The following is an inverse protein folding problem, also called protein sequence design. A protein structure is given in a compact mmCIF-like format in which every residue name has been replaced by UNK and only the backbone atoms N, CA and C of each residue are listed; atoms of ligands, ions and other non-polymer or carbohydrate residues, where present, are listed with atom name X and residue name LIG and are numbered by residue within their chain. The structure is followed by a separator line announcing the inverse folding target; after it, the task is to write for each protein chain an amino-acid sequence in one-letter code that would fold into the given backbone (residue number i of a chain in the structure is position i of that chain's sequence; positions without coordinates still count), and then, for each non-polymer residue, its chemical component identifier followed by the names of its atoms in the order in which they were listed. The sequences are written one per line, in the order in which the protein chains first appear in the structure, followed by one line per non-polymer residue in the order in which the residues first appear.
data_IF_890432661160
#
_entry.id   IF_890432661160
#
_cell.length_a   1.000
_cell.length_b   1.000
_cell.length_c   1.000
_cell.angle_alpha   90.00
_cell.angle_beta   90.00
_cell.angle_gamma   90.00
#
_symmetry.space_group_name_H-M   'P 1'
#
loop_
_entity.id
_entity.type
_entity.pdbx_description
1 polymer ?
#
# COMPACT_ATOMS: atom_id res chain seq x y z
N UNK A 1 -26.80 -59.08 -14.22
CA UNK A 1 -25.55 -58.19 -14.36
C UNK A 1 -25.94 -56.52 -13.71
N UNK A 2 -25.49 -56.31 -12.65
CA UNK A 2 -25.70 -55.04 -11.85
C UNK A 2 -24.50 -54.06 -12.26
N UNK A 3 -24.88 -53.18 -12.82
CA UNK A 3 -23.58 -51.95 -12.96
C UNK A 3 -23.64 -51.13 -12.00
N UNK A 4 -22.64 -51.28 -11.05
CA UNK A 4 -21.79 -50.13 -10.09
C UNK A 4 -21.68 -48.95 -10.41
N UNK A 5 -22.85 -48.09 -10.53
CA UNK A 5 -21.82 -46.60 -10.74
C UNK A 5 -21.14 -46.15 -9.74
N UNK A 6 -19.97 -45.82 -9.95
CA UNK A 6 -19.15 -45.04 -8.57
C UNK A 6 -19.00 -43.55 -9.26
N UNK A 7 -20.25 -42.80 -8.05
CA UNK A 7 -20.29 -41.47 -8.07
C UNK A 7 -19.06 -40.62 -7.68
N UNK A 8 -18.01 -40.42 -8.00
CA UNK A 8 -16.60 -39.75 -7.45
C UNK A 8 -17.02 -38.29 -7.22
N UNK A 9 -17.11 -37.93 -6.09
CA UNK A 9 -17.74 -36.62 -5.62
C UNK A 9 -15.97 -35.99 -5.52
N UNK A 10 -15.79 -35.13 -6.59
CA UNK A 10 -15.03 -34.34 -6.44
C UNK A 10 -15.49 -32.84 -6.13
N UNK A 11 -14.94 -32.81 -4.22
CA UNK A 11 -15.22 -31.83 -3.89
C UNK A 11 -14.38 -30.51 -4.12
N UNK A 12 -14.59 -29.60 -4.97
CA UNK A 12 -13.91 -28.76 -5.52
C UNK A 12 -14.04 -27.74 -4.15
N UNK A 13 -12.94 -27.67 -3.48
CA UNK A 13 -12.36 -26.73 -2.31
C UNK A 13 -12.33 -25.90 -3.75
N UNK A 14 -13.14 -24.32 -3.05
CA UNK A 14 -13.63 -22.85 -3.92
C UNK A 14 -12.20 -22.75 -2.71
N UNK A 15 -10.82 -22.05 -2.63
CA UNK A 15 -9.98 -21.57 -1.70
C UNK A 15 -10.65 -20.33 -2.37
N UNK A 16 -11.41 -19.45 -1.77
CA UNK A 16 -11.76 -18.57 -1.46
C UNK A 16 -10.15 -17.47 -0.69
N UNK A 17 -10.19 -17.42 -1.91
CA UNK A 17 -8.11 -16.25 -1.65
C UNK A 17 -9.04 -15.30 -1.17
N UNK A 18 -9.95 -14.60 0.35
CA UNK A 18 -9.62 -14.16 1.13
C UNK A 18 -8.09 -13.98 1.60
N UNK A 19 -7.10 -13.11 1.13
CA UNK A 19 -5.52 -12.70 2.27
C UNK A 19 -6.22 -12.20 3.46
N UNK A 20 -6.07 -13.16 4.33
CA UNK A 20 -6.24 -12.95 5.80
C UNK A 20 -4.75 -12.15 5.98
N UNK A 21 -5.02 -11.08 7.00
CA UNK A 21 -4.04 -10.58 7.52
C UNK A 21 -2.63 -11.36 8.01
N UNK A 22 -1.55 -11.45 7.97
CA UNK A 22 -1.00 -12.20 9.08
C UNK A 22 -1.43 -11.90 10.61
N UNK A 23 -1.32 -13.02 11.41
CA UNK A 23 -1.75 -12.79 12.79
C UNK A 23 -1.50 -11.42 13.31
N UNK A 24 -0.28 -11.27 13.52
CA UNK A 24 0.59 -9.80 14.09
C UNK A 24 0.16 -8.33 13.40
N UNK A 25 -0.33 -8.50 12.20
CA UNK A 25 -1.08 -7.41 11.73
C UNK A 25 -2.44 -7.01 11.92
N UNK A 26 -2.84 -8.59 12.11
CA UNK A 26 -4.27 -8.62 12.89
C UNK A 26 -4.12 -7.83 14.48
N UNK A 27 -3.45 -7.97 15.19
CA UNK A 27 -3.37 -7.92 16.53
C UNK A 27 -3.04 -6.33 16.74
N UNK A 28 -2.18 -5.79 15.73
CA UNK A 28 -1.90 -4.70 15.41
C UNK A 28 -3.13 -3.41 15.36
N UNK A 29 -3.16 -4.19 14.42
CA UNK A 29 -5.21 -3.01 13.85
C UNK A 29 -5.90 -3.20 14.61
N UNK A 30 -6.36 -4.09 15.62
CA UNK A 30 -7.18 -4.22 16.59
C UNK A 30 -7.27 -2.54 17.52
N UNK A 31 -5.89 -2.32 18.10
CA UNK A 31 -5.39 -1.36 18.27
C UNK A 31 -6.34 -0.05 17.74
N UNK A 32 -5.97 0.15 16.59
CA UNK A 32 -6.59 1.48 15.83
C UNK A 32 -7.59 1.15 15.54
N UNK A 33 -8.62 0.07 15.74
CA UNK A 33 -10.04 -0.64 14.76
C UNK A 33 -11.14 0.54 15.42
N UNK A 34 -10.80 1.29 16.57
CA UNK A 34 -11.68 2.25 17.25
C UNK A 34 -11.86 3.59 16.03
N UNK A 35 -10.86 3.65 15.30
CA UNK A 35 -10.85 4.91 14.27
C UNK A 35 -10.35 4.48 13.00
N UNK A 36 -10.06 3.07 12.64
CA UNK A 36 -9.71 3.23 11.19
C UNK A 36 -10.65 1.93 10.87
N UNK A 37 -10.91 1.78 9.89
CA UNK A 37 -11.39 0.58 9.22
C UNK A 37 -10.47 -0.41 8.01
N UNK A 38 -10.77 -1.76 7.43
CA UNK A 38 -9.79 -1.86 6.72
C UNK A 38 -11.03 -1.17 4.85
N UNK A 39 -9.68 -0.60 4.28
CA UNK A 39 -11.06 -0.42 3.05
C UNK A 39 -10.64 -1.12 1.79
N UNK A 40 -11.40 -1.52 0.96
CA UNK A 40 -11.18 -2.29 -0.25
C UNK A 40 -11.85 -1.25 -1.38
N UNK A 41 -10.85 0.12 -1.24
CA UNK A 41 -10.97 0.75 -2.20
C UNK A 41 -9.20 0.81 -3.11
N UNK A 42 -8.40 -0.31 -2.59
CA UNK A 42 -7.70 -0.54 -3.63
C UNK A 42 -7.51 -2.18 -3.38
N UNK A 43 -7.55 -2.76 -4.53
CA UNK A 43 -7.13 -4.67 -4.92
C UNK A 43 -5.25 -4.87 -4.89
N UNK A 44 -4.20 -5.74 -4.72
CA UNK A 44 -4.83 -6.20 -2.94
C UNK A 44 -5.45 -5.17 -1.92
N UNK A 45 -6.31 -6.25 -0.88
CA UNK A 45 -6.69 -5.00 0.37
C UNK A 45 -4.95 -4.15 1.31
N UNK A 46 -4.35 -5.33 1.17
CA UNK A 46 -2.65 -5.12 1.82
C UNK A 46 -1.57 -5.71 0.56
N UNK A 47 -0.46 -5.12 0.92
CA UNK A 47 0.85 -5.44 0.53
C UNK A 47 1.92 -5.73 1.54
N UNK A 48 2.54 -6.60 0.99
CA UNK A 48 3.88 -7.50 1.82
C UNK A 48 5.22 -7.43 1.21
N UNK A 49 6.20 -6.40 2.31
CA UNK A 49 7.47 -6.53 1.63
C UNK A 49 8.45 -5.69 2.69
N UNK A 50 9.33 -5.82 2.84
CA UNK A 50 10.31 -5.45 3.13
C UNK A 50 10.43 -4.05 3.27
N UNK A 51 9.32 -2.69 3.93
CA UNK A 51 9.78 -1.39 3.29
C UNK A 51 10.48 -0.42 4.08
N UNK A 52 11.01 -1.01 5.45
CA UNK A 52 12.01 -0.31 6.21
C UNK A 52 13.33 -0.52 6.08
N UNK A 53 13.45 -1.63 5.16
CA UNK A 53 14.96 -2.47 4.86
C UNK A 53 15.43 -3.14 5.97
N UNK A 54 14.89 -3.66 6.56
CA UNK A 54 15.58 -4.27 8.01
C UNK A 54 15.29 -5.73 7.82
N UNK A 55 14.76 -6.26 6.62
CA UNK A 55 15.26 -7.61 6.18
C UNK A 55 13.85 -8.42 6.71
N UNK A 56 12.86 -7.99 7.35
CA UNK A 56 11.52 -8.80 7.78
C UNK A 56 11.02 -8.45 6.40
N UNK A 57 9.68 -8.92 6.71
CA UNK A 57 8.45 -8.32 5.64
C UNK A 57 7.57 -7.82 6.92
N UNK A 58 7.25 -6.42 6.16
CA UNK A 58 6.64 -5.40 6.92
C UNK A 58 4.92 -5.25 6.11
N UNK A 59 3.82 -5.38 6.58
CA UNK A 59 2.48 -5.12 6.18
C UNK A 59 1.85 -3.44 5.65
N UNK A 60 1.68 -3.34 4.41
CA UNK A 60 0.65 -1.81 4.29
C UNK A 60 -0.64 -2.55 3.79
N UNK A 61 -1.69 -1.53 4.47
CA UNK A 61 -3.02 -2.08 4.55
C UNK A 61 -4.31 -0.64 4.41
N UNK A 62 -4.83 -0.56 2.99
CA UNK A 62 -5.45 0.05 2.78
C UNK A 62 -6.81 0.37 3.41
N UNK A 63 -6.63 1.90 4.87
CA UNK A 63 -7.82 2.04 5.56
C UNK A 63 -8.38 3.49 5.26
N UNK A 64 -9.78 3.15 5.74
CA UNK A 64 -10.51 4.69 5.80
C UNK A 64 -10.45 5.09 7.22
N UNK A 65 -10.23 6.31 7.53
CA UNK A 65 -10.05 7.11 9.18
C UNK A 65 -11.57 7.47 9.58
N UNK A 66 -12.34 7.19 10.59
CA UNK A 66 -13.78 7.42 10.46
C UNK A 66 -13.76 8.65 11.34
N UNK A 67 -12.37 9.00 11.85
CA UNK A 67 -12.44 10.74 12.51
C UNK A 67 -11.81 11.59 11.88
N UNK A 68 -11.44 11.70 10.82
CA UNK A 68 -11.08 12.32 9.90
C UNK A 68 -12.13 12.33 8.30
N UNK A 69 -13.27 12.58 8.38
CA UNK A 69 -14.11 12.44 7.27
C UNK A 69 -14.02 11.30 6.31
N UNK A 70 -13.65 9.96 6.77
CA UNK A 70 -13.79 9.34 6.44
C UNK A 70 -12.83 8.99 5.06
N UNK A 71 -11.79 9.40 4.97
CA UNK A 71 -10.33 9.69 4.38
C UNK A 71 -9.90 8.73 4.13
N UNK A 72 -9.10 8.07 2.77
CA UNK A 72 -9.32 7.24 2.33
C UNK A 72 -7.05 7.31 2.85
N UNK A 73 -6.27 6.28 3.22
CA UNK A 73 -4.97 6.50 3.22
C UNK A 73 -4.57 4.89 3.26
N UNK A 74 -3.27 4.75 4.03
CA UNK A 74 -2.63 3.59 4.18
C UNK A 74 -2.01 3.96 5.58
N UNK A 75 -2.24 2.86 6.46
CA UNK A 75 -1.18 2.21 7.76
C UNK A 75 -0.03 0.95 7.13
N UNK A 76 1.06 1.58 7.12
CA UNK A 76 2.04 0.79 7.38
C UNK A 76 2.01 -0.36 8.81
N UNK A 77 2.69 -1.09 9.50
CA UNK A 77 3.23 -2.09 10.03
C UNK A 77 4.21 -2.42 10.06
N UNK A 78 5.66 -1.79 10.41
CA UNK A 78 7.23 -2.66 10.57
C UNK A 78 6.62 -3.58 10.89
N UNK A 79 7.74 -4.37 11.23
CA UNK A 79 8.18 -5.63 11.79
C UNK A 79 8.93 -5.20 13.30
N UNK A 80 9.82 -4.11 12.65
CA UNK A 80 10.45 -3.26 14.29
C UNK A 80 9.53 -3.49 15.26
N UNK A 81 8.33 -3.00 14.77
CA UNK A 81 7.32 -2.44 16.18
C UNK A 81 7.01 -1.33 16.23
N UNK A 82 7.42 -0.63 14.88
CA UNK A 82 6.65 1.21 14.49
C UNK A 82 5.26 0.95 13.39
N UNK A 83 4.25 1.59 13.49
CA UNK A 83 3.31 2.74 12.68
C UNK A 83 3.60 3.16 12.38
N UNK A 84 2.89 3.90 11.03
CA UNK A 84 2.82 5.01 10.36
C UNK A 84 1.76 4.95 9.24
N UNK A 85 0.93 6.00 9.64
CA UNK A 85 -0.47 6.03 8.86
C UNK A 85 -0.22 7.49 8.06
N UNK A 86 -0.34 7.09 6.52
CA UNK A 86 0.22 8.36 5.56
C UNK A 86 -1.25 8.43 4.46
N UNK A 87 -1.99 9.84 4.56
CA UNK A 87 -3.30 10.03 4.20
C UNK A 87 -4.24 10.11 5.05
N UNK A 88 -5.43 9.58 5.06
CA UNK A 88 -6.50 9.17 5.81
C UNK A 88 -6.74 10.53 6.77
N UNK A 89 -6.75 11.64 6.31
CA UNK A 89 -7.08 12.73 7.00
C UNK A 89 -5.53 13.45 6.51
N UNK A 90 -4.35 13.41 6.66
CA UNK A 90 -3.51 14.39 7.21
C UNK A 90 -2.39 14.23 5.92
N UNK A 91 -2.25 15.57 5.45
CA UNK A 91 -1.25 15.56 4.15
C UNK A 91 -0.29 14.66 4.10
N UNK A 92 0.05 13.90 2.99
CA UNK A 92 0.79 13.43 2.47
C UNK A 92 1.76 14.13 1.28
N UNK A 93 2.39 14.49 1.58
CA UNK A 93 3.24 15.19 -0.07
C UNK A 93 2.16 15.42 -1.15
N UNK A 94 2.74 15.17 -2.58
CA UNK A 94 1.73 15.39 -3.50
C UNK A 94 0.26 14.72 -3.75
N UNK A 95 0.49 13.11 -2.89
CA UNK A 95 -0.65 12.50 -2.61
C UNK A 95 -1.89 12.86 -2.26
N UNK A 96 -1.50 14.25 -1.35
CA UNK A 96 -2.23 14.80 -0.55
C UNK A 96 -3.35 14.15 0.55
N UNK A 97 -4.53 14.46 1.25
CA UNK A 97 -4.73 13.72 2.34
C UNK A 97 -5.73 12.63 2.27
N UNK A 98 -6.41 12.17 0.95
CA UNK A 98 -7.15 11.51 0.64
C UNK A 98 -6.86 10.58 -0.83
N UNK A 99 -6.78 9.17 -0.48
CA UNK A 99 -6.13 8.72 -1.57
C UNK A 99 -7.22 8.26 -2.55
N UNK A 100 -8.33 8.55 -2.01
CA UNK A 100 -9.60 8.09 -2.91
C UNK A 100 -9.54 8.32 -4.76
N UNK A 101 -8.54 8.98 -4.84
CA UNK A 101 -8.25 9.52 -6.44
C UNK A 101 -7.33 7.68 -6.98
N UNK A 102 -6.62 7.06 -5.98
CA UNK A 102 -6.49 6.37 -6.93
C UNK A 102 -7.17 4.89 -6.88
N UNK A 103 -6.44 4.41 -8.05
CA UNK A 103 -7.15 2.79 -8.40
C UNK A 103 -6.43 1.83 -8.21
N UNK A 104 -5.07 2.33 -8.16
CA UNK A 104 -4.15 0.88 -8.02
C UNK A 104 -3.10 1.10 -7.29
N UNK A 105 -2.29 0.25 -6.44
CA UNK A 105 -1.44 -0.21 -6.40
C UNK A 105 -0.34 -1.01 -6.17
N UNK A 106 0.74 -1.21 -6.14
CA UNK A 106 1.48 -1.98 -6.55
C UNK A 106 3.05 -1.74 -5.62
N UNK A 107 3.88 -3.18 -5.43
CA UNK A 107 5.05 -2.83 -4.68
C UNK A 107 6.01 -2.55 -5.70
N UNK A 108 6.57 -1.62 -5.60
CA UNK A 108 8.12 -0.68 -5.97
C UNK A 108 9.46 -1.42 -6.14
N UNK A 109 9.50 -2.50 -6.69
CA UNK A 109 11.13 -2.45 -6.71
C UNK A 109 12.16 -2.57 -7.12
N UNK A 110 12.12 -1.35 -7.92
CA UNK A 110 13.11 -0.83 -8.74
C UNK A 110 14.34 -0.13 -7.66
N UNK A 111 15.50 -0.48 -8.05
CA UNK A 111 16.83 0.25 -7.20
C UNK A 111 16.66 1.91 -7.76
N UNK A 112 16.23 2.26 -8.80
CA UNK A 112 15.93 3.40 -9.56
C UNK A 112 14.78 4.40 -9.79
N UNK A 113 14.53 5.21 -9.34
CA UNK A 113 13.32 6.33 -9.75
C UNK A 113 13.57 7.79 -10.24
N UNK A 114 12.95 7.96 -10.72
CA UNK A 114 13.36 9.83 -11.17
C UNK A 114 12.02 10.36 -10.89
N UNK A 115 12.56 11.78 -9.99
CA UNK A 115 11.13 12.54 -9.48
C UNK A 115 11.99 14.30 -10.29
N UNK A 116 10.60 14.30 -11.10
CA UNK A 116 10.69 15.91 -11.67
C UNK A 116 11.01 16.75 -10.66
N UNK A 117 11.88 17.77 -10.98
CA UNK A 117 12.72 19.22 -9.93
C UNK A 117 12.44 20.20 -10.94
N UNK A 118 11.55 20.85 -10.04
CA UNK A 118 11.06 22.51 -10.84
C UNK A 118 12.05 23.94 -9.96
N UNK A 119 12.52 24.85 -10.72
CA UNK A 119 12.49 26.10 -10.48
C UNK A 119 11.87 26.70 -9.71
N UNK A 120 12.11 28.37 -9.04
CA UNK A 120 11.79 28.58 -8.48
C UNK A 120 10.23 29.73 -8.81
N UNK A 121 10.09 29.37 -10.37
CA UNK A 121 9.29 29.95 -10.87
C UNK A 121 7.75 29.03 -11.09
N UNK A 122 8.34 27.43 -10.69
CA UNK A 122 7.25 26.69 -10.75
C UNK A 122 7.72 26.02 -12.24
N UNK A 123 8.43 26.11 -13.09
CA UNK A 123 8.60 25.39 -14.22
C UNK A 123 9.31 24.00 -14.35
N UNK A 124 9.61 22.89 -14.93
CA UNK A 124 10.39 21.83 -15.23
C UNK A 124 11.32 22.30 -15.36
N UNK A 125 12.99 22.18 -14.19
CA UNK A 125 14.02 22.00 -14.11
C UNK A 125 14.43 20.66 -14.89
N UNK A 126 13.92 19.86 -14.38
CA UNK A 126 14.83 18.75 -15.16
C UNK A 126 14.62 17.37 -14.06
N UNK A 127 15.12 16.36 -14.00
CA UNK A 127 14.61 15.14 -13.19
C UNK A 127 16.13 14.84 -12.39
N UNK A 128 15.67 14.45 -11.24
CA UNK A 128 16.66 13.64 -9.92
C UNK A 128 16.26 12.46 -9.84
N UNK A 129 17.88 11.70 -10.28
CA UNK A 129 17.57 10.20 -9.94
C UNK A 129 17.73 9.96 -8.18
N UNK A 130 16.40 8.70 -8.16
CA UNK A 130 16.75 8.62 -6.64
C UNK A 130 16.73 7.34 -6.58
N UNK A 131 17.58 6.97 -6.25
CA UNK A 131 17.91 5.27 -5.68
C UNK A 131 17.20 5.35 -4.15
N UNK A 132 16.43 3.69 -4.43
CA UNK A 132 16.12 3.41 -3.28
C UNK A 132 16.43 2.14 -2.81
N UNK A 133 16.46 2.19 -1.58
CA UNK A 133 17.85 0.91 -1.06
C UNK A 133 16.56 -0.57 -0.92
N UNK A 134 14.99 -0.26 -0.23
CA UNK A 134 14.11 -0.75 -0.13
C UNK A 134 13.05 -0.76 -1.14
N UNK A 135 12.30 -1.48 -0.85
CA UNK A 135 10.78 -1.83 -2.10
C UNK A 135 9.97 -0.63 -1.40
N UNK A 136 9.08 0.51 -2.49
CA UNK A 136 8.27 1.25 -2.40
C UNK A 136 6.95 0.77 -2.27
N UNK A 137 5.43 1.95 -2.09
CA UNK A 137 4.66 1.36 -2.35
C UNK A 137 4.28 2.00 -3.56
N UNK A 138 3.93 1.97 -5.16
CA UNK A 138 3.46 2.59 -6.03
C UNK A 138 1.80 2.66 -6.22
N UNK A 139 1.64 4.11 -5.94
CA UNK A 139 -0.12 4.14 -5.92
C UNK A 139 0.02 5.25 -7.40
N UNK A 140 -1.21 4.83 -7.55
CA UNK A 140 -1.94 5.29 -8.89
C UNK A 140 -3.14 5.72 -9.50
N UNK A 141 -3.20 6.86 -10.58
CA UNK A 141 -4.62 6.30 -11.55
C UNK A 141 -4.79 5.38 -12.57
N UNK A 142 -5.51 4.89 -13.25
CA UNK A 142 -5.80 4.27 -14.07
C UNK A 142 -4.95 4.96 -14.95
N UNK A 143 -4.46 5.65 -15.43
CA UNK A 143 -4.00 6.82 -16.08
C UNK A 143 -1.95 6.53 -16.22
N UNK A 144 -1.78 6.23 -14.99
CA UNK A 144 -0.43 6.52 -14.46
C UNK A 144 -0.06 7.13 -13.97
N UNK A 145 -0.89 8.33 -13.10
CA UNK A 145 -0.35 9.32 -12.56
C UNK A 145 -0.84 9.36 -11.28
N UNK A 146 0.30 9.00 -10.94
CA UNK A 146 0.94 8.98 -9.19
C UNK A 146 2.29 9.07 -8.14
N UNK A 147 2.73 8.48 -7.53
CA UNK A 147 3.68 8.46 -6.63
C UNK A 147 4.02 7.32 -5.66
N UNK A 148 5.25 7.50 -5.53
CA UNK A 148 6.01 6.64 -4.72
C UNK A 148 5.87 6.99 -3.20
N UNK A 149 5.68 5.94 -2.20
CA UNK A 149 5.44 5.71 -0.76
C UNK A 149 6.72 5.35 -0.44
N UNK A 150 7.61 5.76 0.37
CA UNK A 150 9.12 5.39 0.52
C UNK A 150 9.25 5.31 1.87
N UNK A 151 10.14 4.71 2.35
CA UNK A 151 10.88 4.96 3.15
C UNK A 151 12.30 5.23 3.41
N UNK A 152 12.38 6.94 4.18
CA UNK A 152 14.04 7.12 3.90
C UNK A 152 15.04 6.65 4.51
N UNK A 153 14.56 6.20 5.90
CA UNK A 153 15.11 5.41 6.51
C UNK A 153 15.29 6.20 8.06
N UNK A 154 14.15 7.33 7.98
CA UNK A 154 13.54 7.33 9.21
C UNK A 154 12.08 7.76 9.11
N UNK A 155 11.16 8.25 7.87
CA UNK A 155 9.87 8.05 7.91
C UNK A 155 9.68 7.65 6.36
N UNK A 156 8.18 7.70 5.92
CA UNK A 156 8.04 7.66 4.72
C UNK A 156 7.79 9.02 4.06
N UNK A 157 8.79 8.89 2.60
CA UNK A 157 8.09 10.25 2.29
C UNK A 157 7.32 10.00 0.89
N UNK A 158 6.87 10.83 0.09
CA UNK A 158 6.25 11.00 -1.06
C UNK A 158 7.49 11.56 -2.24
N UNK A 159 7.28 10.31 -3.34
CA UNK A 159 8.44 10.52 -4.59
C UNK A 159 7.27 10.49 -5.69
N UNK A 160 7.39 12.16 -6.41
CA UNK A 160 6.56 12.13 -7.27
C UNK A 160 6.90 11.23 -8.87
N UNK A 161 5.93 10.62 -9.00
CA UNK A 161 6.04 9.29 -10.03
C UNK A 161 5.05 9.38 -11.28
N UNK A 162 5.60 9.63 -12.48
CA UNK A 162 4.46 10.07 -13.83
C UNK A 162 4.68 11.23 -13.67
N UNK A 163 4.41 12.09 -14.99
CA UNK A 163 4.42 13.55 -15.48
C UNK A 163 3.13 13.49 -15.61
#
# INVERSE_FOLDING_TARGET
MRLLFLFIFVTIQHVTFAQNLPEWAQQKFQEQSSFLNISDSLTPRFLEADFDGDGNEDIVITVKNKEKGNKIGLIFYLRSGNQHIVGAGDPFGAGGSDFKWADKWTIFTNEKTYQTTYNSNGDIQGTEQILLKNPAVHIQTEDGIGGLIYFDGEQFIWIQHGD
#
